data_IF_939708272100
#
_entry.id   IF_939708272100
#
_cell.length_a   1.000
_cell.length_b   1.000
_cell.length_c   1.000
_cell.angle_alpha   90.00
_cell.angle_beta   90.00
_cell.angle_gamma   90.00
#
_symmetry.space_group_name_H-M   'P 1'
#
loop_
_entity.id
_entity.type
_entity.pdbx_description
1 polymer ?
#
# COMPACT_ATOMS: atom_id res chain seq x y z
N UNK A 1 7.34 -19.55 91.98
CA UNK A 1 8.93 -19.49 91.45
C UNK A 1 9.30 -18.93 90.04
N UNK A 2 9.83 -18.33 89.76
CA UNK A 2 10.12 -17.21 88.80
C UNK A 2 11.21 -17.76 88.01
N UNK A 3 11.27 -17.45 86.40
CA UNK A 3 12.67 -16.92 85.98
C UNK A 3 13.62 -18.15 85.12
N UNK A 4 13.94 -18.38 84.26
CA UNK A 4 14.44 -17.12 83.15
C UNK A 4 13.83 -17.04 81.61
N UNK A 5 13.89 -15.64 80.94
CA UNK A 5 14.00 -15.50 79.85
C UNK A 5 15.45 -15.61 79.21
N UNK A 6 15.23 -15.59 77.84
CA UNK A 6 16.54 -14.00 77.63
C UNK A 6 15.94 -14.03 76.11
N UNK A 7 16.10 -12.34 76.12
CA UNK A 7 16.04 -11.21 75.32
C UNK A 7 16.05 -11.35 73.82
N UNK A 8 15.78 -9.79 73.28
CA UNK A 8 15.07 -9.43 72.40
C UNK A 8 16.13 -9.63 71.06
N UNK A 9 15.00 -9.93 69.53
CA UNK A 9 15.69 -9.45 68.26
C UNK A 9 16.01 -8.02 68.16
N UNK A 10 16.91 -7.43 67.31
CA UNK A 10 17.37 -6.21 67.25
C UNK A 10 16.40 -5.85 65.56
N UNK A 11 16.21 -4.92 64.98
CA UNK A 11 15.20 -4.73 64.21
C UNK A 11 16.37 -4.38 62.87
N UNK A 12 16.06 -4.87 61.52
CA UNK A 12 17.05 -5.04 60.95
C UNK A 12 16.17 -3.63 59.72
N UNK A 13 16.42 -3.11 58.69
CA UNK A 13 16.58 -1.95 58.14
C UNK A 13 15.52 -2.14 56.97
N UNK A 14 14.76 -1.22 56.67
CA UNK A 14 14.12 -0.89 55.76
C UNK A 14 15.24 -0.64 54.65
N UNK A 15 14.50 -1.83 53.12
CA UNK A 15 15.67 -1.96 52.31
C UNK A 15 14.25 -1.10 51.32
N UNK A 16 14.51 0.02 51.17
CA UNK A 16 13.91 0.93 49.85
C UNK A 16 14.39 0.28 48.32
N UNK A 17 13.16 0.23 47.65
CA UNK A 17 13.90 -0.85 46.36
C UNK A 17 14.52 -0.14 45.19
N UNK A 18 15.84 -0.26 44.60
CA UNK A 18 16.55 1.22 43.99
C UNK A 18 15.53 0.85 42.28
N UNK A 19 15.36 1.78 42.02
CA UNK A 19 15.18 2.77 40.50
C UNK A 19 15.27 1.21 39.25
N UNK A 20 13.43 0.88 39.07
CA UNK A 20 14.17 0.09 37.88
C UNK A 20 13.85 1.13 36.67
N UNK A 21 14.47 2.08 36.34
CA UNK A 21 14.81 2.45 35.06
C UNK A 21 14.41 1.43 33.69
N UNK A 22 12.98 1.49 33.06
CA UNK A 22 12.70 0.84 31.77
C UNK A 22 13.40 0.71 30.98
N UNK A 23 13.92 -0.02 30.26
CA UNK A 23 14.75 0.37 29.23
C UNK A 23 13.65 1.17 27.87
N UNK A 24 13.60 2.14 28.08
CA UNK A 24 13.43 3.10 26.86
C UNK A 24 14.12 1.88 25.89
N UNK A 25 13.41 1.59 24.78
CA UNK A 25 13.82 1.44 23.79
C UNK A 25 12.78 0.84 22.79
N UNK A 26 11.32 1.47 22.79
CA UNK A 26 10.60 0.83 21.83
C UNK A 26 11.76 1.29 20.20
N UNK A 27 11.61 0.50 19.72
CA UNK A 27 12.01 0.44 18.31
C UNK A 27 11.09 1.05 17.62
N UNK A 28 11.89 2.63 17.23
CA UNK A 28 11.17 3.38 16.26
C UNK A 28 10.25 2.48 14.93
N UNK A 29 8.83 2.59 14.94
CA UNK A 29 8.40 2.02 14.25
C UNK A 29 8.40 2.58 12.73
N UNK A 30 9.37 3.50 12.43
CA UNK A 30 9.78 3.44 11.40
C UNK A 30 10.74 3.31 11.04
N UNK A 31 11.95 2.78 11.20
CA UNK A 31 13.35 2.58 11.37
C UNK A 31 13.70 1.89 10.14
N UNK A 32 13.17 1.22 9.45
CA UNK A 32 13.24 0.34 8.47
C UNK A 32 11.94 -0.35 7.62
N UNK A 33 11.66 1.25 6.94
CA UNK A 33 10.30 0.34 5.84
C UNK A 33 11.02 0.39 4.58
N UNK A 34 10.92 -0.15 3.78
CA UNK A 34 11.31 -0.17 2.78
C UNK A 34 10.79 1.16 1.31
N UNK A 35 11.94 1.38 0.83
CA UNK A 35 11.78 2.53 -0.11
C UNK A 35 10.79 2.13 -1.30
N UNK A 36 10.02 2.91 -1.16
CA UNK A 36 8.51 3.18 -2.17
C UNK A 36 8.84 1.77 -3.91
N UNK A 37 9.56 2.59 -4.00
CA UNK A 37 10.32 1.60 -5.50
C UNK A 37 10.76 0.14 -5.29
N UNK A 38 11.51 -0.44 -4.32
CA UNK A 38 11.53 -1.49 -3.71
C UNK A 38 10.33 -2.34 -3.30
N UNK A 39 9.21 -1.19 -3.02
CA UNK A 39 8.48 -2.03 -2.27
C UNK A 39 7.49 -2.40 -3.54
N UNK A 40 6.69 -1.56 -4.52
CA UNK A 40 6.08 -2.18 -5.94
C UNK A 40 7.17 -2.88 -6.46
N UNK A 41 8.16 -3.26 -6.38
CA UNK A 41 9.13 -4.21 -7.02
C UNK A 41 8.90 -5.18 -6.67
N UNK A 42 8.75 -5.37 -5.56
CA UNK A 42 8.69 -6.98 -4.62
C UNK A 42 6.58 -7.70 -4.71
N UNK A 43 5.80 -6.15 -4.94
CA UNK A 43 4.54 -6.50 -5.38
C UNK A 43 4.70 -7.31 -6.67
N UNK A 44 5.19 -6.66 -7.76
CA UNK A 44 5.27 -7.21 -9.03
C UNK A 44 5.94 -8.42 -8.94
N UNK A 45 7.25 -8.56 -8.15
CA UNK A 45 7.99 -10.25 -8.24
C UNK A 45 6.84 -11.44 -7.50
N UNK A 46 5.72 -10.82 -6.57
CA UNK A 46 5.30 -11.76 -5.95
C UNK A 46 4.19 -11.96 -6.44
N UNK A 47 3.53 -10.88 -7.29
CA UNK A 47 2.18 -11.26 -8.62
C UNK A 47 2.84 -11.80 -9.84
N UNK A 48 4.14 -11.68 -10.48
CA UNK A 48 4.20 -12.55 -11.64
C UNK A 48 4.27 -13.76 -11.05
N UNK A 49 5.18 -14.16 -9.68
CA UNK A 49 5.39 -15.98 -9.74
C UNK A 49 4.31 -16.47 -8.92
N UNK A 50 3.04 -15.87 -8.63
CA UNK A 50 1.88 -16.14 -8.44
C UNK A 50 1.52 -17.50 -9.02
N UNK A 51 1.39 -18.58 -9.09
CA UNK A 51 0.75 -20.09 -9.49
C UNK A 51 -0.99 -20.68 -9.07
N UNK A 52 -1.81 -20.23 -9.13
CA UNK A 52 -3.02 -20.76 -8.70
C UNK A 52 -3.43 -21.96 -8.34
N UNK A 53 -3.14 -22.71 -9.64
CA UNK A 53 -2.52 -24.56 -9.81
C UNK A 53 -2.07 -25.22 -8.87
N UNK A 54 -0.70 -24.48 -8.24
CA UNK A 54 0.53 -24.86 -7.09
C UNK A 54 -0.17 -24.49 -5.72
N UNK A 55 -0.60 -23.30 -5.18
CA UNK A 55 -0.22 -23.22 -4.24
C UNK A 55 -1.48 -21.95 -4.12
N UNK A 56 -1.82 -21.88 -2.68
CA UNK A 56 -3.01 -21.18 -2.13
C UNK A 56 -2.28 -19.49 -2.22
N UNK A 57 -2.87 -18.46 -2.17
CA UNK A 57 -2.31 -17.09 -2.36
C UNK A 57 -1.93 -17.07 -1.16
N UNK A 58 -2.42 -17.54 0.11
CA UNK A 58 -1.77 -17.01 1.51
C UNK A 58 -1.05 -17.84 1.21
N UNK A 59 -0.23 -18.92 1.54
CA UNK A 59 1.00 -19.34 1.42
C UNK A 59 2.25 -19.06 0.60
N UNK A 60 1.03 -18.88 -0.91
CA UNK A 60 2.72 -17.84 -1.74
C UNK A 60 3.02 -16.63 -1.17
N UNK A 61 1.99 -15.67 -0.59
CA UNK A 61 2.29 -14.29 0.14
C UNK A 61 3.38 -14.53 1.07
N UNK A 62 2.56 -15.91 1.93
CA UNK A 62 3.94 -16.08 2.88
C UNK A 62 5.41 -16.56 2.51
N UNK A 63 5.78 -17.37 1.36
CA UNK A 63 6.89 -17.28 0.63
C UNK A 63 7.48 -16.33 0.49
N UNK A 64 6.44 -15.39 -0.77
CA UNK A 64 7.42 -14.04 -0.66
C UNK A 64 7.81 -13.12 0.38
N UNK A 65 6.67 -13.17 1.35
CA UNK A 65 7.29 -12.66 2.70
C UNK A 65 8.81 -13.05 2.71
N UNK A 66 9.26 -14.51 3.62
CA UNK A 66 10.25 -14.69 3.87
C UNK A 66 11.42 -14.78 3.11
N UNK A 67 11.07 -14.73 1.67
CA UNK A 67 11.92 -14.95 0.05
C UNK A 67 12.75 -13.45 -0.01
N UNK A 68 11.68 -12.45 0.24
CA UNK A 68 12.22 -11.23 0.28
C UNK A 68 12.54 -10.08 1.18
N UNK A 69 12.56 -11.25 1.91
CA UNK A 69 13.25 -10.69 3.71
C UNK A 69 12.90 -9.15 3.99
N UNK A 70 11.57 -8.61 3.93
CA UNK A 70 11.22 -7.52 4.05
C UNK A 70 11.20 -7.03 5.24
N UNK A 71 11.99 -5.78 5.74
CA UNK A 71 12.30 -5.44 7.00
C UNK A 71 11.22 -5.19 7.94
N UNK A 72 10.01 -4.90 7.40
CA UNK A 72 9.23 -4.79 8.30
C UNK A 72 7.57 -4.88 8.32
N UNK A 73 6.99 -5.27 9.52
CA UNK A 73 5.64 -6.00 9.30
C UNK A 73 4.92 -4.99 8.52
N UNK A 74 4.95 -3.52 8.23
CA UNK A 74 3.87 -2.78 7.43
C UNK A 74 4.35 -2.93 6.20
N UNK A 75 5.60 -3.14 5.71
CA UNK A 75 5.67 -3.50 4.04
C UNK A 75 5.44 -4.83 3.68
N UNK A 76 5.37 -5.86 4.57
CA UNK A 76 4.74 -7.63 4.63
C UNK A 76 2.79 -7.08 4.84
N UNK A 77 2.59 -6.65 5.34
CA UNK A 77 1.00 -6.32 5.09
C UNK A 77 0.52 -5.51 3.87
N UNK A 78 1.85 -4.66 3.71
CA UNK A 78 1.24 -3.90 2.60
C UNK A 78 1.35 -4.86 1.38
N UNK A 79 2.88 -5.63 1.20
CA UNK A 79 2.82 -6.72 0.20
C UNK A 79 1.03 -7.32 0.15
N UNK A 80 1.02 -8.25 0.86
CA UNK A 80 -0.18 -9.42 1.01
C UNK A 80 -1.46 -8.32 0.64
N UNK A 81 -2.15 -6.88 1.14
CA UNK A 81 -3.00 -6.63 0.97
C UNK A 81 -3.42 -5.79 -0.49
N UNK A 82 -2.33 -5.51 -1.15
CA UNK A 82 -1.94 -5.21 -2.46
C UNK A 82 -2.18 -6.42 -3.23
N UNK A 83 -1.29 -7.86 -2.95
CA UNK A 83 -1.20 -9.09 -3.82
C UNK A 83 -2.48 -9.74 -3.46
N UNK A 84 -3.58 -9.45 -2.74
CA UNK A 84 -4.84 -10.11 -2.15
C UNK A 84 -5.81 -9.69 -2.89
N UNK A 85 -5.44 -8.07 -3.08
CA UNK A 85 -6.22 -7.38 -4.34
C UNK A 85 -6.37 -7.06 -5.41
N UNK A 86 -5.34 -7.51 -5.97
CA UNK A 86 -4.87 -7.61 -7.19
C UNK A 86 -5.74 -9.23 -7.83
N UNK A 87 -5.54 -10.28 -7.34
CA UNK A 87 -6.04 -11.25 -7.37
C UNK A 87 -7.94 -10.87 -7.35
N UNK A 88 -7.99 -10.87 -6.13
CA UNK A 88 -9.45 -10.54 -6.34
C UNK A 88 -10.12 -9.45 -6.84
N UNK A 89 -10.15 -8.78 -7.53
CA UNK A 89 -10.07 -7.45 -7.93
C UNK A 89 -9.65 -7.81 -9.54
N UNK A 90 -8.71 -8.78 -9.94
CA UNK A 90 -8.07 -9.20 -11.24
C UNK A 90 -8.77 -8.86 -12.50
N UNK A 91 -10.13 -9.03 -12.49
CA UNK A 91 -11.29 -8.55 -13.69
C UNK A 91 -11.64 -7.32 -13.95
N UNK A 92 -11.82 -6.62 -12.73
CA UNK A 92 -11.78 -4.96 -12.57
C UNK A 92 -10.36 -4.42 -12.95
N UNK A 93 -9.80 -4.47 -12.50
CA UNK A 93 -8.29 -3.81 -12.76
C UNK A 93 -7.71 -4.25 -14.70
N UNK A 94 -8.51 -5.41 -15.37
CA UNK A 94 -7.96 -5.84 -16.27
C UNK A 94 -8.94 -4.98 -17.08
N UNK A 95 -10.24 -4.75 -17.25
CA UNK A 95 -11.20 -4.12 -17.44
C UNK A 95 -10.55 -2.44 -18.01
N UNK A 96 -10.27 -1.75 -16.60
CA UNK A 96 -9.59 -0.24 -16.47
C UNK A 96 -8.52 -0.32 -17.50
N UNK A 97 -7.51 -1.36 -17.02
CA UNK A 97 -6.28 -1.46 -17.67
C UNK A 97 -6.17 -1.36 -19.07
N UNK A 98 -7.10 -2.72 -19.47
CA UNK A 98 -7.44 -2.82 -21.23
C UNK A 98 -7.96 -1.37 -21.54
N UNK A 99 -8.95 -0.69 -21.32
CA UNK A 99 -9.51 0.47 -21.68
C UNK A 99 -8.29 1.71 -21.82
N UNK A 100 -7.54 2.02 -20.58
CA UNK A 100 -6.40 2.37 -20.75
C UNK A 100 -5.44 2.46 -21.18
N UNK A 101 -5.17 0.93 -22.51
CA UNK A 101 -3.57 1.00 -23.00
C UNK A 101 -4.59 0.73 -24.39
N UNK A 102 -5.99 0.82 -24.66
CA UNK A 102 -6.29 0.84 -25.58
C UNK A 102 -6.51 2.65 -25.74
N UNK A 103 -6.78 3.51 -25.10
CA UNK A 103 -6.65 5.14 -25.34
C UNK A 103 -5.62 5.60 -25.49
N UNK A 104 -4.72 5.26 -24.52
CA UNK A 104 -3.35 5.55 -24.29
C UNK A 104 -1.63 4.94 -25.04
N UNK A 105 -2.55 3.94 -25.75
CA UNK A 105 -1.04 2.79 -26.18
C UNK A 105 -0.09 3.43 -26.87
N UNK A 106 -0.15 5.26 -27.17
CA UNK A 106 1.16 5.80 -27.91
C UNK A 106 1.97 6.18 -26.93
N UNK A 107 1.70 6.65 -25.56
CA UNK A 107 2.32 7.00 -24.26
C UNK A 107 2.44 6.00 -23.10
N UNK A 108 2.18 5.08 -23.66
CA UNK A 108 2.16 3.76 -22.42
C UNK A 108 2.98 2.54 -23.05
N UNK A 109 3.77 1.62 -22.03
CA UNK A 109 4.58 0.33 -22.60
C UNK A 109 3.55 -1.16 -21.76
N UNK A 110 3.38 -1.47 -22.51
CA UNK A 110 3.05 -3.30 -21.84
C UNK A 110 3.69 -3.92 -20.79
N UNK A 111 4.67 -3.54 -20.85
CA UNK A 111 5.91 -4.51 -19.67
C UNK A 111 5.11 -3.14 -18.64
N UNK A 112 4.33 -2.12 -18.54
CA UNK A 112 4.13 -1.65 -16.99
C UNK A 112 2.60 -2.19 -16.97
N UNK A 113 2.71 -3.07 -17.33
CA UNK A 113 0.57 -3.53 -16.94
C UNK A 113 0.80 -3.64 -15.73
N UNK A 114 1.77 -4.47 -15.31
CA UNK A 114 1.71 -4.63 -13.50
C UNK A 114 1.39 -3.67 -12.80
N UNK A 115 2.20 -2.58 -12.73
CA UNK A 115 2.68 -1.24 -11.59
C UNK A 115 1.46 -0.36 -12.35
N UNK A 116 0.72 -0.68 -13.55
CA UNK A 116 -0.83 -0.11 -13.37
C UNK A 116 -1.92 -0.53 -12.71
N UNK A 117 -2.23 -1.70 -12.39
CA UNK A 117 -3.03 -2.40 -11.73
C UNK A 117 -2.53 -2.66 -10.43
N UNK A 118 -1.08 -2.08 -9.53
CA UNK A 118 -0.97 -1.97 -8.68
C UNK A 118 -1.14 -0.56 -7.84
N UNK A 119 -1.55 0.46 -8.93
CA UNK A 119 -1.90 1.64 -8.39
C UNK A 119 -3.58 1.77 -8.75
N UNK A 120 -3.92 1.16 -9.66
CA UNK A 120 -5.30 1.19 -9.99
C UNK A 120 -5.70 0.57 -8.80
N UNK A 121 -5.40 -0.88 -8.11
CA UNK A 121 -5.68 -1.05 -7.05
C UNK A 121 -6.02 -0.02 -5.95
N UNK A 122 -4.68 0.65 -5.81
CA UNK A 122 -4.26 1.40 -4.23
C UNK A 122 -5.57 2.67 -4.66
N UNK A 123 -5.19 3.16 -5.49
CA UNK A 123 -6.46 4.12 -5.77
C UNK A 123 -8.02 4.35 -5.60
N UNK A 124 -8.08 2.99 -5.92
CA UNK A 124 -9.81 2.61 -6.48
C UNK A 124 -10.24 2.51 -4.98
N UNK A 125 -9.18 1.63 -4.21
CA UNK A 125 -9.91 0.47 -3.16
C UNK A 125 -9.07 0.91 -1.97
N UNK A 126 -7.72 1.21 -1.76
CA UNK A 126 -7.22 1.63 -0.32
C UNK A 126 -6.63 3.16 -0.53
N UNK A 127 -6.80 3.77 -0.82
CA UNK A 127 -6.59 5.55 -1.06
C UNK A 127 -6.87 6.07 0.07
N UNK A 128 -8.05 5.66 0.95
CA UNK A 128 -8.80 6.30 1.87
C UNK A 128 -7.82 5.60 3.41
N UNK A 129 -7.70 4.61 3.37
CA UNK A 129 -6.49 3.67 3.93
C UNK A 129 -5.26 3.89 4.40
N UNK A 130 -4.86 4.12 3.55
CA UNK A 130 -3.19 4.41 3.05
C UNK A 130 -2.73 5.93 3.30
N UNK A 131 -4.05 6.74 2.96
CA UNK A 131 -3.77 8.08 3.08
C UNK A 131 -3.24 8.87 1.37
N UNK A 132 -3.85 9.93 1.41
CA UNK A 132 -3.33 10.82 0.02
C UNK A 132 -1.63 10.88 0.27
N UNK A 133 -0.83 11.11 1.25
CA UNK A 133 0.63 11.33 1.62
C UNK A 133 1.34 10.14 1.16
N UNK A 134 0.93 8.95 1.43
CA UNK A 134 1.09 7.75 1.49
C UNK A 134 1.42 7.25 -0.16
N UNK A 135 0.29 7.73 -0.90
CA UNK A 135 -0.02 7.53 -2.39
C UNK A 135 0.71 8.15 -2.77
N UNK A 136 1.13 9.72 -2.65
CA UNK A 136 2.11 10.67 -3.50
C UNK A 136 3.58 10.24 -3.67
N UNK A 137 3.71 9.34 -2.24
CA UNK A 137 4.92 8.88 -1.62
C UNK A 137 5.12 8.11 -2.77
N UNK A 138 4.35 6.60 -3.10
CA UNK A 138 4.34 6.05 -4.15
C UNK A 138 4.46 6.03 -5.31
N UNK A 139 3.74 7.08 -5.72
CA UNK A 139 3.66 7.81 -7.01
C UNK A 139 4.89 8.49 -7.55
N UNK A 140 5.74 9.36 -6.73
CA UNK A 140 7.13 10.15 -6.72
C UNK A 140 8.02 9.15 -6.76
N UNK A 141 7.68 7.61 -6.47
CA UNK A 141 8.83 6.72 -6.97
C UNK A 141 8.78 6.22 -8.32
N UNK A 142 7.87 6.45 -8.93
CA UNK A 142 7.39 5.64 -10.19
C UNK A 142 7.87 6.90 -11.34
N UNK A 143 8.22 6.87 -12.59
CA UNK A 143 8.26 7.63 -13.34
C UNK A 143 7.21 8.83 -13.73
N UNK A 144 7.52 10.12 -13.44
CA UNK A 144 6.49 11.10 -13.45
C UNK A 144 5.72 11.28 -14.85
N UNK A 145 6.46 10.92 -16.09
CA UNK A 145 5.40 11.15 -17.35
C UNK A 145 4.19 9.78 -17.25
N UNK A 146 4.62 9.16 -16.81
CA UNK A 146 3.83 7.89 -17.05
C UNK A 146 2.85 7.73 -16.02
N UNK A 147 3.19 8.96 -14.66
CA UNK A 147 2.14 8.44 -13.16
C UNK A 147 1.56 9.72 -13.97
N UNK A 148 1.71 10.87 -14.36
CA UNK A 148 0.78 11.83 -15.15
C UNK A 148 -0.30 11.42 -16.16
N UNK A 149 -0.28 10.56 -16.80
CA UNK A 149 -0.87 10.26 -17.92
C UNK A 149 -1.37 8.77 -17.56
N UNK A 150 -1.18 8.58 -16.61
CA UNK A 150 -2.01 7.11 -16.02
C UNK A 150 -2.74 7.75 -14.82
N UNK A 151 -2.79 9.11 -14.03
CA UNK A 151 -3.29 9.44 -12.94
C UNK A 151 -4.59 10.25 -13.62
N UNK A 152 -4.60 11.22 -14.71
CA UNK A 152 -4.89 11.68 -15.56
C UNK A 152 -6.43 10.95 -15.86
N UNK A 153 -6.00 9.99 -16.49
CA UNK A 153 -6.93 9.16 -17.34
C UNK A 153 -7.87 8.37 -16.10
N UNK A 154 -7.24 7.47 -15.10
CA UNK A 154 -8.09 6.65 -13.80
C UNK A 154 -9.21 7.92 -13.07
N UNK A 155 -8.36 9.13 -13.63
CA UNK A 155 -9.41 10.43 -12.39
C UNK A 155 -10.56 11.20 -13.13
N UNK A 156 -10.26 10.59 -14.87
CA UNK A 156 -11.28 11.39 -16.02
C UNK A 156 -12.82 10.93 -15.68
N UNK A 157 -13.41 12.08 -15.07
CA UNK A 157 -14.61 11.62 -14.81
C UNK A 157 -15.36 10.65 -16.26
N UNK A 158 -15.12 11.64 -17.40
CA UNK A 158 -16.01 11.37 -18.50
C UNK A 158 -15.44 9.62 -18.80
N UNK A 159 -14.40 9.29 -18.64
CA UNK A 159 -14.23 8.15 -18.90
C UNK A 159 -14.16 6.87 -17.63
N UNK A 160 -14.39 7.11 -16.88
CA UNK A 160 -14.97 6.94 -15.80
C UNK A 160 -16.51 6.20 -15.95
N UNK A 161 -17.60 6.84 -16.04
CA UNK A 161 -18.25 6.94 -16.26
C UNK A 161 -18.98 6.60 -17.20
N UNK A 162 -18.52 6.78 -18.83
CA UNK A 162 -18.51 6.16 -20.16
C UNK A 162 -18.52 4.43 -20.29
N UNK A 163 -16.32 4.79 -19.90
CA UNK A 163 -16.28 3.11 -20.59
C UNK A 163 -15.67 2.33 -19.20
N UNK A 164 -15.19 2.71 -18.05
CA UNK A 164 -14.87 2.21 -16.82
C UNK A 164 -16.05 0.97 -16.37
N UNK A 165 -17.21 2.20 -16.08
CA UNK A 165 -18.67 1.86 -15.59
C UNK A 165 -19.12 0.48 -16.26
N UNK A 166 -19.34 1.15 -17.46
CA UNK A 166 -19.87 -0.20 -18.24
C UNK A 166 -19.32 -1.51 -18.59
N UNK A 167 -17.92 -1.67 -18.55
CA UNK A 167 -17.03 -2.51 -18.65
C UNK A 167 -17.73 -3.15 -16.88
N UNK A 168 -17.61 -2.74 -15.48
CA UNK A 168 -17.37 -2.95 -14.56
C UNK A 168 -18.58 -3.49 -14.12
N UNK A 169 -20.11 -2.74 -14.79
CA UNK A 169 -21.08 -3.18 -14.57
C UNK A 169 -21.35 -5.00 -15.15
N UNK A 170 -20.64 -5.04 -15.87
CA UNK A 170 -20.68 -6.37 -16.92
C UNK A 170 -20.11 -7.61 -15.42
N UNK A 171 -19.54 -7.34 -14.68
CA UNK A 171 -19.10 -8.27 -13.56
C UNK A 171 -18.97 -7.82 -12.07
N UNK A 172 -19.90 -6.52 -11.63
CA UNK A 172 -20.36 -6.31 -10.34
C UNK A 172 -21.17 -5.40 -10.56
N UNK A 173 -22.60 -5.14 -9.56
CA UNK A 173 -23.38 -4.66 -9.37
C UNK A 173 -23.51 -3.59 -9.09
N UNK A 174 -24.55 -2.38 -9.99
CA UNK A 174 -24.75 -1.05 -10.31
C UNK A 174 -24.17 -0.66 -9.05
N UNK A 175 -24.73 -1.05 -7.74
CA UNK A 175 -24.23 -0.12 -5.91
C UNK A 175 -23.02 0.01 -6.41
N UNK A 176 -21.98 -0.84 -5.87
CA UNK A 176 -20.98 -1.29 -5.92
C UNK A 176 -19.57 -0.46 -7.12
N UNK A 177 -20.35 -0.65 -8.56
CA UNK A 177 -19.51 0.28 -9.38
C UNK A 177 -19.81 1.75 -9.50
N UNK A 178 -21.07 2.17 -9.39
CA UNK A 178 -21.62 3.38 -8.81
C UNK A 178 -20.77 4.04 -7.49
N UNK A 179 -20.79 3.21 -6.33
CA UNK A 179 -19.61 3.53 -5.18
C UNK A 179 -18.30 3.54 -5.52
N UNK A 180 -18.24 2.41 -6.26
CA UNK A 180 -16.45 2.56 -6.50
C UNK A 180 -15.73 3.79 -7.17
N UNK A 181 -16.61 4.15 -8.49
CA UNK A 181 -16.26 5.70 -9.14
C UNK A 181 -17.05 6.71 -8.10
N UNK A 182 -17.64 7.03 -7.49
CA UNK A 182 -17.81 8.05 -6.79
C UNK A 182 -16.69 8.20 -5.35
N UNK A 183 -16.07 7.00 -4.94
CA UNK A 183 -15.20 7.06 -4.12
C UNK A 183 -13.85 7.84 -4.62
N UNK A 184 -13.85 7.23 -5.72
CA UNK A 184 -12.43 7.23 -6.60
C UNK A 184 -12.49 9.05 -6.49
N UNK A 185 -13.85 9.90 -7.21
CA UNK A 185 -14.00 10.99 -7.95
C UNK A 185 -13.75 12.09 -6.53
N UNK A 186 -13.93 11.56 -5.34
CA UNK A 186 -13.52 12.41 -4.47
C UNK A 186 -12.21 12.96 -3.95
N UNK A 187 -11.26 12.12 -4.76
CA UNK A 187 -10.14 12.45 -4.99
C UNK A 187 -9.69 13.34 -5.84
N UNK A 188 -10.33 13.74 -6.82
CA UNK A 188 -10.26 14.27 -7.62
C UNK A 188 -9.24 15.57 -7.60
N UNK A 189 -9.70 16.64 -6.75
CA UNK A 189 -8.89 18.00 -6.49
C UNK A 189 -7.38 17.52 -5.77
N UNK A 190 -7.37 16.33 -5.23
CA UNK A 190 -5.94 16.24 -4.84
C UNK A 190 -4.63 15.24 -6.18
N UNK A 191 -5.55 14.58 -6.52
CA UNK A 191 -5.07 13.85 -8.19
C UNK A 191 -4.54 15.13 -8.80
N UNK A 192 -5.44 16.24 -8.97
CA UNK A 192 -5.34 17.33 -9.93
C UNK A 192 -4.05 18.13 -9.80
N UNK A 193 -3.69 18.78 -8.41
CA UNK A 193 -2.47 19.08 -7.65
C UNK A 193 -1.43 17.81 -8.34
N UNK A 194 -1.71 16.79 -7.66
CA UNK A 194 -0.32 15.94 -8.30
C UNK A 194 -0.17 16.20 -9.28
N UNK A 195 -0.87 15.53 -10.27
CA UNK A 195 -0.61 15.71 -12.19
C UNK A 195 -0.30 17.01 -12.36
N UNK A 196 -0.51 18.26 -11.76
CA UNK A 196 0.09 19.83 -11.90
C UNK A 196 1.53 19.41 -11.60
N UNK A 197 2.12 18.81 -10.64
CA UNK A 197 3.21 19.31 -9.93
C UNK A 197 3.72 18.17 -10.84
N UNK A 198 3.58 16.66 -11.19
CA UNK A 198 4.17 15.77 -12.05
C UNK A 198 4.52 16.09 -13.36
N UNK A 199 3.44 16.53 -14.21
CA UNK A 199 3.51 17.70 -15.29
C UNK A 199 4.86 18.78 -15.26
N UNK A 200 4.83 19.64 -14.45
CA UNK A 200 5.75 20.57 -13.85
C UNK A 200 6.86 19.33 -13.94
N UNK A 201 7.18 18.53 -13.47
CA UNK A 201 8.45 17.79 -13.38
C UNK A 201 9.41 17.57 -14.99
N UNK A 202 7.96 17.36 -15.75
CA UNK A 202 8.86 16.04 -17.14
C UNK A 202 8.89 17.46 -17.88
N UNK A 203 8.23 19.13 -17.74
CA UNK A 203 8.36 20.38 -18.61
C UNK A 203 9.50 20.80 -17.65
N UNK A 204 9.97 20.83 -16.81
CA UNK A 204 11.28 21.47 -16.13
C UNK A 204 12.49 21.44 -17.49
N UNK A 205 12.62 22.41 -18.12
CA UNK A 205 14.21 22.13 -18.87
C UNK A 205 15.15 21.89 -17.86
N UNK A 206 16.08 20.67 -18.19
CA UNK A 206 16.93 20.19 -17.66
C UNK A 206 17.65 21.06 -17.87
N UNK A 207 18.54 21.58 -16.54
CA UNK A 207 19.77 22.39 -16.62
C UNK A 207 20.75 21.33 -16.50
#
# INVERSE_FOLDING_TARGET
>A
MAVPSPLPASPHPAVSPPDTAPPSSAPDPKAQQLHPRKLLEAVQEAHASFNPGRLTLDSHADECVAALRLPSAQDETFLRQVLYGLVRYRRLLNAFVNSFYHNKSGEVLRGDVCIYKIYAYLAIFRLEEITFPEFRRLVAATDPHKMAVFLTYLFDEGNLKEFCRHDWLKIYDKPFVDGTINNLLKWLPQVTKLVEELSSIVYAPKK
#
